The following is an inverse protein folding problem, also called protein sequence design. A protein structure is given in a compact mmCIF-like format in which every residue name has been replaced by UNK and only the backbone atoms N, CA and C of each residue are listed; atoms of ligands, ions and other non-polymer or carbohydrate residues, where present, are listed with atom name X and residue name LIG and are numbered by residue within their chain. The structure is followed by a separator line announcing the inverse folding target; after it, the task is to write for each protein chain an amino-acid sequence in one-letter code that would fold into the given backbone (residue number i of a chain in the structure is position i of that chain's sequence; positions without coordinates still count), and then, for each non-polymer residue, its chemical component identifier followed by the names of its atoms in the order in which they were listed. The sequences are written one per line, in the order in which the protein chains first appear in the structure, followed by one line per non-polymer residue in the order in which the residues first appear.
data_IF_862346947081
#
_entry.id   IF_862346947081
#
_cell.length_a   1.000
_cell.length_b   1.000
_cell.length_c   1.000
_cell.angle_alpha   90.00
_cell.angle_beta   90.00
_cell.angle_gamma   90.00
#
_symmetry.space_group_name_H-M   'P 1'
#
loop_
_entity.id
_entity.type
_entity.pdbx_description
1 polymer ?
#
# COMPACT_ATOMS: atom_id res chain seq x y z
N UNK A 1 -5.90 -14.13 -11.26
CA UNK A 1 -6.24 -12.97 -11.79
C UNK A 1 -6.95 -12.50 -10.83
N UNK A 2 -6.16 -11.31 -10.15
CA UNK A 2 -6.43 -10.60 -8.94
C UNK A 2 -7.51 -9.83 -9.16
N UNK A 3 -9.04 -10.21 -9.75
CA UNK A 3 -9.90 -8.66 -9.77
C UNK A 3 -10.03 -8.18 -8.74
N UNK A 4 -9.87 -7.09 -8.35
CA UNK A 4 -10.51 -6.08 -7.24
C UNK A 4 -11.60 -6.77 -6.59
N UNK A 5 -12.25 -6.86 -5.31
CA UNK A 5 -13.35 -7.15 -4.80
C UNK A 5 -14.12 -5.96 -5.59
N UNK A 6 -15.56 -5.76 -5.89
CA UNK A 6 -16.18 -4.52 -6.05
C UNK A 6 -15.74 -3.87 -7.37
N UNK A 7 -14.92 -4.46 -8.20
CA UNK A 7 -13.90 -3.54 -9.17
C UNK A 7 -15.51 -3.84 -10.52
N UNK A 8 -15.60 -3.18 -11.13
CA UNK A 8 -16.69 -3.23 -12.27
C UNK A 8 -15.53 -3.89 -13.77
N UNK A 9 -14.79 -3.98 -13.92
CA UNK A 9 -14.10 -4.46 -14.70
C UNK A 9 -12.76 -5.06 -14.57
N UNK A 10 -12.76 -6.52 -15.47
CA UNK A 10 -10.99 -6.64 -15.50
C UNK A 10 -10.30 -6.49 -16.62
N UNK A 11 -9.07 -6.53 -16.96
CA UNK A 11 -8.20 -5.99 -17.95
C UNK A 11 -7.51 -6.85 -17.76
N UNK A 12 -6.85 -7.97 -18.83
CA UNK A 12 -5.89 -8.96 -19.21
C UNK A 12 -5.26 -8.74 -20.73
N UNK A 13 -4.63 -9.04 -20.91
CA UNK A 13 -4.53 -9.82 -21.92
C UNK A 13 -4.52 -10.74 -22.83
N UNK A 14 -4.74 -12.20 -21.75
CA UNK A 14 -5.62 -13.00 -21.93
C UNK A 14 -6.22 -13.70 -20.79
N UNK A 15 -7.44 -14.27 -21.23
CA UNK A 15 -8.31 -15.16 -20.67
C UNK A 15 -8.58 -16.69 -20.84
N UNK A 16 -8.16 -17.43 -19.60
CA UNK A 16 -8.60 -18.76 -19.46
C UNK A 16 -10.09 -19.10 -19.73
N UNK A 17 -10.61 -19.92 -20.93
CA UNK A 17 -11.90 -20.34 -21.20
C UNK A 17 -13.26 -20.50 -20.03
N UNK A 18 -12.42 -21.16 -18.95
CA UNK A 18 -12.96 -20.89 -17.91
C UNK A 18 -13.31 -20.10 -17.01
N UNK A 19 -12.13 -19.30 -16.89
CA UNK A 19 -12.20 -17.73 -16.22
C UNK A 19 -13.40 -17.11 -16.68
N UNK A 20 -12.57 -16.96 -18.10
CA UNK A 20 -13.45 -15.52 -18.64
C UNK A 20 -15.08 -15.85 -18.61
N UNK A 21 -15.49 -17.25 -18.87
CA UNK A 21 -17.54 -17.80 -18.11
C UNK A 21 -17.24 -17.22 -16.96
N UNK A 22 -16.76 -17.46 -15.93
CA UNK A 22 -17.08 -16.56 -14.82
C UNK A 22 -17.00 -15.57 -14.72
N UNK A 23 -16.10 -14.70 -15.31
CA UNK A 23 -16.44 -13.47 -15.29
C UNK A 23 -17.74 -12.54 -16.32
N UNK A 24 -18.18 -13.33 -17.41
CA UNK A 24 -18.88 -13.08 -17.83
C UNK A 24 -20.29 -13.42 -17.01
N UNK A 25 -20.43 -14.20 -16.08
CA UNK A 25 -21.66 -14.41 -15.50
C UNK A 25 -21.52 -13.34 -14.08
N UNK A 26 -20.34 -12.47 -13.73
CA UNK A 26 -20.46 -11.02 -13.02
C UNK A 26 -21.66 -10.47 -13.32
N UNK A 27 -22.37 -9.83 -11.77
CA UNK A 27 -23.19 -8.37 -12.58
C UNK A 27 -24.62 -9.13 -13.25
N UNK A 28 -24.82 -10.13 -13.41
CA UNK A 28 -25.93 -10.46 -14.41
C UNK A 28 -25.29 -10.24 -15.74
N UNK A 29 -23.87 -10.42 -16.20
CA UNK A 29 -23.70 -10.13 -17.61
C UNK A 29 -23.30 -8.62 -17.66
N UNK A 30 -23.32 -7.96 -16.62
CA UNK A 30 -22.91 -6.30 -16.78
C UNK A 30 -21.07 -6.10 -16.68
N UNK A 31 -20.55 -6.71 -16.35
CA UNK A 31 -19.24 -6.77 -15.98
C UNK A 31 -18.12 -6.35 -17.61
N UNK A 32 -17.76 -5.67 -17.30
CA UNK A 32 -16.55 -5.24 -18.07
C UNK A 32 -15.42 -6.19 -18.36
N UNK A 33 -15.19 -6.80 -19.10
CA UNK A 33 -13.89 -7.40 -19.78
C UNK A 33 -12.88 -7.27 -20.95
N UNK A 34 -11.96 -6.87 -20.62
CA UNK A 34 -11.33 -5.87 -21.24
C UNK A 34 -9.93 -6.67 -22.08
N UNK A 35 -9.77 -7.16 -23.09
CA UNK A 35 -8.40 -7.71 -22.77
C UNK A 35 -7.50 -6.54 -24.01
N UNK A 36 -6.37 -6.85 -23.67
CA UNK A 36 -5.09 -5.76 -23.89
C UNK A 36 -3.98 -6.47 -25.12
N UNK A 37 -3.55 -5.82 -25.99
CA UNK A 37 -2.71 -6.20 -26.66
C UNK A 37 -1.18 -6.21 -26.05
N UNK A 38 -0.99 -7.02 -25.77
CA UNK A 38 0.41 -7.26 -24.96
C UNK A 38 1.95 -6.88 -25.97
N UNK A 39 1.89 -6.86 -27.10
CA UNK A 39 2.58 -5.90 -27.99
C UNK A 39 2.14 -4.55 -28.00
N UNK A 40 1.38 -4.36 -27.49
CA UNK A 40 0.96 -2.67 -27.63
C UNK A 40 1.85 -1.87 -27.10
N UNK A 41 3.39 -0.95 -27.24
CA UNK A 41 4.42 -0.08 -26.70
C UNK A 41 3.42 1.38 -27.60
N UNK A 42 3.35 1.50 -25.80
CA UNK A 42 2.67 2.81 -26.25
C UNK A 42 3.65 4.45 -26.41
N UNK A 43 3.15 5.33 -26.88
CA UNK A 43 3.72 6.44 -27.18
C UNK A 43 4.97 7.16 -26.09
N UNK A 44 6.06 7.49 -26.39
CA UNK A 44 6.78 8.13 -25.89
C UNK A 44 6.42 9.12 -24.59
N UNK A 45 5.20 10.22 -25.45
CA UNK A 45 5.02 11.07 -24.86
C UNK A 45 3.24 10.68 -24.30
N UNK A 46 3.05 11.37 -22.98
CA UNK A 46 2.19 11.14 -22.59
C UNK A 46 1.06 12.87 -22.69
N UNK A 47 0.06 12.53 -23.19
CA UNK A 47 -0.35 14.09 -23.70
C UNK A 47 -2.02 13.95 -22.47
N UNK A 48 -2.08 14.79 -22.00
CA UNK A 48 -3.72 15.32 -21.55
C UNK A 48 -3.86 16.47 -21.55
N UNK A 49 -5.20 17.05 -22.31
CA UNK A 49 -5.97 18.18 -22.62
C UNK A 49 -6.84 18.27 -21.23
N UNK A 50 -6.90 19.33 -20.48
CA UNK A 50 -7.87 19.67 -19.74
C UNK A 50 -8.34 21.57 -19.57
N UNK A 51 -9.33 21.58 -20.27
CA UNK A 51 -9.83 23.48 -20.74
C UNK A 51 -8.96 23.73 -21.30
N UNK A 52 -8.66 23.02 -22.37
CA UNK A 52 -7.95 23.64 -23.85
C UNK A 52 -6.73 23.66 -23.57
N UNK A 53 -6.08 23.62 -22.60
CA UNK A 53 -4.85 23.25 -22.12
C UNK A 53 -3.83 21.67 -22.42
N UNK A 54 -2.91 21.68 -23.11
CA UNK A 54 -2.63 20.02 -23.44
C UNK A 54 -1.18 20.19 -22.38
N UNK A 55 -1.33 19.37 -21.34
CA UNK A 55 0.10 18.86 -20.61
C UNK A 55 0.63 17.73 -21.28
N UNK A 56 2.13 17.49 -21.90
CA UNK A 56 2.72 16.96 -22.15
C UNK A 56 4.23 16.53 -21.08
N UNK A 57 3.92 15.18 -21.13
CA UNK A 57 5.18 14.26 -20.55
C UNK A 57 5.78 13.73 -20.87
N UNK A 58 6.99 13.54 -20.91
CA UNK A 58 7.70 11.37 -20.74
C UNK A 58 7.20 10.83 -19.92
N UNK A 59 6.70 9.81 -21.06
CA UNK A 59 6.34 8.27 -20.23
C UNK A 59 7.42 7.98 -19.23
N UNK A 60 7.57 7.43 -18.28
CA UNK A 60 8.24 6.86 -17.42
C UNK A 60 8.26 5.09 -17.84
N UNK A 61 9.11 5.21 -18.72
CA UNK A 61 9.70 3.67 -19.15
C UNK A 61 10.97 3.29 -18.58
N UNK A 62 11.43 3.21 -17.63
CA UNK A 62 12.50 3.02 -16.69
C UNK A 62 12.49 1.66 -15.93
N UNK A 63 13.09 0.53 -16.55
CA UNK A 63 13.11 -0.28 -15.67
C UNK A 63 13.46 -0.45 -14.39
N UNK A 64 12.62 -0.86 -13.64
CA UNK A 64 12.51 -1.13 -12.04
C UNK A 64 12.91 -2.57 -11.60
N UNK A 65 14.45 -2.65 -11.18
CA UNK A 65 15.00 -3.91 -10.91
C UNK A 65 15.53 -3.75 -9.80
N UNK A 66 16.34 -4.80 -9.22
CA UNK A 66 17.40 -4.63 -8.15
C UNK A 66 19.05 -4.08 -8.62
N UNK A 67 19.06 -4.33 -9.56
CA UNK A 67 20.40 -3.79 -10.10
C UNK A 67 20.01 -2.33 -10.83
N UNK A 68 19.16 -2.22 -11.19
CA UNK A 68 19.14 -0.37 -11.24
C UNK A 68 18.68 0.80 -9.81
N UNK A 69 17.90 -0.21 -9.35
CA UNK A 69 17.48 0.62 -7.89
C UNK A 69 17.97 0.63 -6.72
N UNK A 70 18.40 -0.66 -6.29
CA UNK A 70 19.15 -0.75 -5.33
C UNK A 70 20.69 -0.69 -5.18
N UNK A 71 21.44 -0.37 -5.67
CA UNK A 71 22.99 -0.02 -6.02
C UNK A 71 23.43 0.78 -4.81
N UNK A 72 22.92 1.70 -4.14
CA UNK A 72 23.41 2.91 -3.47
C UNK A 72 22.71 3.02 -2.04
N UNK A 73 22.71 2.31 -1.32
CA UNK A 73 23.07 2.13 0.41
C UNK A 73 23.30 3.06 1.00
N UNK A 74 22.64 4.02 1.38
CA UNK A 74 23.63 5.16 2.03
C UNK A 74 23.11 5.25 3.53
N UNK A 75 22.91 4.29 4.85
CA UNK A 75 23.06 4.32 5.76
C UNK A 75 23.93 3.10 6.36
N UNK A 76 24.04 3.06 7.68
CA UNK A 76 25.37 2.38 7.97
C UNK A 76 25.03 0.89 7.63
N UNK A 77 23.76 0.49 7.89
CA UNK A 77 22.85 -0.53 7.80
C UNK A 77 23.03 -0.62 6.15
N UNK A 78 23.68 -2.09 5.83
CA UNK A 78 23.25 -2.22 4.07
C UNK A 78 22.48 -3.08 3.49
N UNK A 79 22.03 -3.94 4.53
CA UNK A 79 22.09 -5.71 4.70
C UNK A 79 20.07 -5.66 4.38
N UNK A 80 20.26 -5.89 3.15
CA UNK A 80 18.47 -6.45 2.84
C UNK A 80 18.65 -7.74 2.73
N UNK A 81 17.62 -8.57 3.08
CA UNK A 81 17.55 -9.70 2.16
C UNK A 81 16.97 -9.94 0.88
N UNK A 82 16.77 -11.25 0.61
CA UNK A 82 16.51 -10.77 -0.74
C UNK A 82 14.68 -10.69 -0.80
N UNK A 83 14.10 -10.74 0.23
CA UNK A 83 12.14 -10.74 0.65
C UNK A 83 12.58 -9.26 0.22
N UNK A 84 13.02 -8.49 0.96
CA UNK A 84 13.16 -6.90 1.54
C UNK A 84 13.46 -6.76 -0.27
N UNK A 85 14.56 -7.19 -0.57
CA UNK A 85 15.06 -6.48 -2.44
C UNK A 85 13.64 -6.34 -3.31
N UNK A 86 12.86 -7.79 -2.94
CA UNK A 86 11.87 -8.08 -3.98
C UNK A 86 10.59 -7.17 -3.32
N UNK A 87 10.52 -6.58 -1.99
CA UNK A 87 9.19 -5.74 -1.47
C UNK A 87 9.38 -4.34 -1.99
N UNK A 88 11.51 -4.25 -1.65
CA UNK A 88 11.28 -2.78 -2.24
C UNK A 88 11.26 -2.23 -3.65
N UNK A 89 11.58 -3.14 -4.67
CA UNK A 89 11.01 -3.07 -6.11
C UNK A 89 9.72 -3.16 -6.34
N UNK A 90 8.79 -4.05 -5.55
CA UNK A 90 7.45 -4.16 -5.62
C UNK A 90 6.84 -2.33 -5.03
N UNK A 91 7.29 -1.93 -4.16
CA UNK A 91 6.94 -0.75 -3.88
C UNK A 91 7.28 0.40 -5.22
N UNK A 92 8.15 0.08 -5.35
CA UNK A 92 8.42 1.21 -6.43
C UNK A 92 7.51 0.99 -8.15
N UNK A 93 7.92 -0.29 -8.21
CA UNK A 93 6.62 -0.55 -9.59
C UNK A 93 4.90 -0.10 -9.02
N UNK A 94 4.63 -0.12 -7.50
CA UNK A 94 3.27 0.41 -7.64
C UNK A 94 3.21 1.66 -7.61
N UNK A 95 4.11 2.66 -6.67
CA UNK A 95 4.30 3.71 -6.73
C UNK A 95 4.48 4.74 -8.25
N UNK A 96 5.26 3.76 -9.41
CA UNK A 96 5.24 4.37 -10.99
C UNK A 96 3.69 4.72 -11.18
N UNK A 97 2.86 3.76 -10.56
CA UNK A 97 1.43 3.77 -11.44
C UNK A 97 0.34 4.45 -10.50
N UNK A 98 0.74 4.92 -9.38
CA UNK A 98 0.29 5.75 -8.19
C UNK A 98 0.27 7.26 -8.09
N UNK A 99 -0.86 8.08 -7.93
CA UNK A 99 -0.70 9.64 -8.30
C UNK A 99 0.43 10.08 -6.47
N UNK A 100 0.80 11.10 -7.48
CA UNK A 100 1.53 11.87 -6.49
C UNK A 100 0.85 12.63 -5.87
N UNK A 101 1.62 13.46 -4.32
CA UNK A 101 2.80 12.46 -3.41
C UNK A 101 2.40 11.01 -3.19
N UNK A 102 3.12 10.04 -3.40
CA UNK A 102 2.62 8.82 -2.56
C UNK A 102 3.95 7.90 -1.92
N UNK A 103 3.39 7.07 -1.10
CA UNK A 103 3.95 6.04 -0.42
C UNK A 103 3.67 5.13 -0.17
N UNK A 104 4.74 3.76 -0.35
CA UNK A 104 4.07 2.32 -0.36
C UNK A 104 4.74 1.59 0.54
N UNK A 105 3.99 1.17 1.42
CA UNK A 105 4.11 -0.20 2.49
C UNK A 105 3.94 -1.37 1.99
N UNK A 106 5.03 -2.50 1.60
CA UNK A 106 5.14 -3.59 1.42
C UNK A 106 5.68 -4.42 2.39
N UNK A 107 4.84 -5.98 2.30
CA UNK A 107 5.79 -6.99 3.08
C UNK A 107 5.62 -8.59 2.39
N UNK A 108 6.42 -9.31 2.48
CA UNK A 108 5.83 -10.79 1.89
C UNK A 108 5.60 -10.49 0.68
N UNK A 109 5.94 -9.64 -0.26
CA UNK A 109 5.30 -9.86 -1.76
C UNK A 109 3.72 -9.44 -1.77
N UNK A 110 3.49 -8.28 -0.78
CA UNK A 110 2.08 -7.89 -1.00
C UNK A 110 1.90 -6.54 -0.02
N UNK A 111 1.45 -5.54 -1.06
CA UNK A 111 1.57 -4.02 -0.63
C UNK A 111 0.22 -3.99 0.49
N UNK A 112 0.82 -3.66 1.59
CA UNK A 112 0.10 -3.51 2.57
C UNK A 112 -0.59 -1.86 2.98
N UNK A 113 -0.16 -0.61 2.33
CA UNK A 113 -0.63 0.14 2.64
C UNK A 113 0.10 1.31 1.56
N UNK A 114 -0.76 1.72 0.99
CA UNK A 114 -0.84 3.07 0.01
C UNK A 114 -1.16 4.30 0.67
N UNK A 115 -0.36 5.63 0.42
CA UNK A 115 -0.55 6.76 0.54
C UNK A 115 -0.65 7.18 -0.74
N UNK A 116 -1.60 8.07 -1.38
CA UNK A 116 -1.71 8.71 -2.86
C UNK A 116 -2.52 10.17 -2.70
N UNK A 117 -1.77 10.68 -3.64
CA UNK A 117 -2.46 12.12 -4.14
C UNK A 117 -2.66 13.25 -2.86
N UNK A 118 -1.73 13.26 -1.87
CA UNK A 118 -1.77 13.52 -0.58
C UNK A 118 -0.82 14.89 -0.81
N UNK A 119 -1.21 16.11 -0.46
CA UNK A 119 -0.79 17.34 -0.44
C UNK A 119 0.87 17.27 0.44
N UNK A 120 1.31 16.76 1.55
CA UNK A 120 2.33 16.39 1.74
C UNK A 120 3.36 15.17 2.08
N UNK A 121 4.46 15.32 1.86
CA UNK A 121 5.18 13.80 2.11
C UNK A 121 4.54 13.04 3.59
N UNK A 122 4.78 13.52 4.57
CA UNK A 122 4.76 13.25 5.64
C UNK A 122 2.78 12.84 5.78
N UNK A 123 1.82 13.67 5.43
CA UNK A 123 0.31 12.93 4.91
C UNK A 123 0.41 11.20 4.49
N UNK A 124 1.04 11.70 3.46
CA UNK A 124 1.10 10.04 2.41
C UNK A 124 1.64 8.80 3.48
N UNK A 125 2.73 9.61 4.22
CA UNK A 125 3.70 8.53 5.05
C UNK A 125 2.89 7.80 6.38
N UNK A 126 1.71 8.64 7.04
CA UNK A 126 0.90 8.77 7.52
C UNK A 126 -0.36 7.93 7.22
N UNK A 127 -0.31 8.31 6.29
CA UNK A 127 -2.19 7.51 5.63
C UNK A 127 -1.72 6.13 5.16
N UNK A 128 -0.51 5.64 4.58
CA UNK A 128 -0.30 4.98 4.43
C UNK A 128 0.39 3.64 5.69
N UNK A 129 0.70 4.13 6.24
CA UNK A 129 1.31 3.68 7.37
C UNK A 129 -0.07 2.93 8.30
N UNK A 130 -0.66 4.20 8.38
CA UNK A 130 -2.46 3.79 8.97
C UNK A 130 -3.13 2.28 8.39
N UNK A 131 -2.75 2.20 6.86
CA UNK A 131 -3.49 1.69 6.02
C UNK A 131 -2.54 -0.18 6.52
N UNK A 132 -1.55 0.09 6.83
CA UNK A 132 -0.34 -0.85 7.01
C UNK A 132 -0.63 -1.54 8.46
N UNK A 133 -0.80 -0.34 9.19
CA UNK A 133 -1.23 -0.97 10.47
C UNK A 133 -2.25 -1.44 10.36
N UNK A 134 -3.59 -1.15 9.87
CA UNK A 134 -4.80 -1.73 9.79
C UNK A 134 -4.94 -3.27 9.79
N UNK A 135 -3.78 -3.35 8.31
CA UNK A 135 -3.61 -4.85 8.01
C UNK A 135 -3.13 -5.64 8.43
N UNK A 136 -1.89 -5.00 9.46
CA UNK A 136 -1.54 -6.35 10.44
C UNK A 136 -2.69 -6.40 11.56
N UNK A 137 -3.60 -5.34 12.01
CA UNK A 137 -4.24 -5.82 12.82
C UNK A 137 -5.42 -6.51 12.79
N UNK A 138 -5.69 -6.76 11.18
CA UNK A 138 -6.76 -7.90 11.10
C UNK A 138 -6.44 -9.07 11.14
N UNK A 139 -4.94 -9.49 11.35
CA UNK A 139 -4.69 -10.69 11.80
C UNK A 139 -4.36 -11.01 13.12
N UNK A 140 -4.79 -9.93 14.20
CA UNK A 140 -4.78 -10.10 15.41
C UNK A 140 -5.94 -11.67 16.05
N UNK A 141 -5.39 -12.36 17.11
CA UNK A 141 -6.12 -13.85 17.01
C UNK A 141 -7.89 -13.30 17.59
N UNK A 142 -7.83 -11.79 18.20
CA UNK A 142 -8.95 -11.30 18.51
C UNK A 142 -9.88 -10.78 17.83
N UNK A 143 -9.33 -10.29 16.34
CA UNK A 143 -9.84 -10.15 15.33
C UNK A 143 -10.41 -10.94 14.32
N UNK A 144 -9.40 -12.40 14.22
CA UNK A 144 -9.75 -13.66 13.65
C UNK A 144 -10.90 -14.14 14.25
N UNK A 145 -10.76 -14.30 15.53
CA UNK A 145 -11.91 -14.73 16.48
C UNK A 145 -13.68 -14.12 16.43
N UNK A 146 -13.75 -12.92 15.86
CA UNK A 146 -14.73 -12.43 16.16
C UNK A 146 -15.87 -13.12 15.67
N UNK A 147 -17.08 -13.22 16.38
CA UNK A 147 -18.28 -13.87 16.55
C UNK A 147 -18.77 -13.82 15.41
N UNK A 148 -18.63 -13.21 14.56
CA UNK A 148 -20.08 -13.08 13.12
C UNK A 148 -20.72 -13.82 13.13
N UNK A 149 -22.40 -13.39 12.63
CA UNK A 149 -23.52 -14.49 12.37
C UNK A 149 -22.97 -14.83 10.88
N UNK A 150 -23.81 -15.90 10.68
CA UNK A 150 -23.43 -16.78 9.38
C UNK A 150 -24.24 -15.90 8.10
N UNK A 151 -25.18 -15.31 7.87
CA UNK A 151 -26.09 -14.69 7.47
C UNK A 151 -25.53 -13.67 7.01
N UNK A 152 -24.09 -13.24 7.93
CA UNK A 152 -23.44 -11.52 7.29
C UNK A 152 -22.79 -11.70 6.15
N UNK A 153 -23.06 -10.87 5.50
CA UNK A 153 -22.44 -10.95 3.93
C UNK A 153 -20.94 -10.73 4.36
N UNK A 154 -20.31 -11.00 3.40
CA UNK A 154 -18.59 -10.63 3.26
C UNK A 154 -17.58 -9.65 3.09
N UNK A 155 -18.54 -8.62 2.15
CA UNK A 155 -18.30 -7.18 2.44
C UNK A 155 -19.02 -6.33 4.10
N UNK A 156 -19.70 -6.65 4.42
CA UNK A 156 -20.76 -6.29 5.68
C UNK A 156 -19.19 -7.10 6.74
N UNK A 157 -18.62 -8.04 6.67
CA UNK A 157 -17.85 -8.67 7.51
C UNK A 157 -16.92 -7.88 7.27
N UNK A 158 -16.49 -7.49 6.06
CA UNK A 158 -14.69 -6.69 5.89
C UNK A 158 -14.98 -5.26 6.48
N UNK A 159 -16.05 -4.72 6.43
CA UNK A 159 -16.60 -3.49 7.05
C UNK A 159 -16.70 -3.15 8.08
N UNK A 160 -17.04 -4.29 9.29
CA UNK A 160 -17.26 -4.16 10.37
C UNK A 160 -16.17 -4.60 11.04
N UNK A 161 -15.02 -5.25 10.46
CA UNK A 161 -13.71 -5.97 10.67
C UNK A 161 -12.96 -4.27 11.07
N UNK A 162 -13.00 -3.56 9.79
CA UNK A 162 -12.46 -1.86 9.50
C UNK A 162 -12.74 -1.39 10.62
N UNK A 163 -14.10 -1.21 10.51
CA UNK A 163 -14.77 -0.50 12.14
C UNK A 163 -14.20 -0.91 13.52
N UNK A 164 -13.98 -2.13 13.69
CA UNK A 164 -13.52 -2.45 14.44
C UNK A 164 -12.24 -2.24 15.37
N UNK A 165 -11.06 -2.73 14.38
CA UNK A 165 -10.21 -1.95 14.52
C UNK A 165 -9.67 -0.70 14.18
N UNK A 166 -10.98 0.37 14.07
CA UNK A 166 -10.70 1.69 14.00
C UNK A 166 -10.47 2.67 15.19
N UNK A 167 -10.95 3.78 14.99
CA UNK A 167 -11.30 4.37 16.26
C UNK A 167 -12.41 4.97 16.65
N UNK A 168 -14.00 4.18 15.60
CA UNK A 168 -14.81 4.21 16.68
C UNK A 168 -15.35 2.81 16.30
N UNK A 169 -15.07 1.65 17.21
CA UNK A 169 -15.46 0.78 17.03
C UNK A 169 -17.03 0.47 17.85
N UNK A 170 -17.42 1.04 18.89
CA UNK A 170 -18.83 1.21 18.70
C UNK A 170 -19.74 1.75 17.83
N UNK A 171 -19.61 2.08 16.88
CA UNK A 171 -20.50 2.01 15.51
C UNK A 171 -21.09 0.27 15.18
N UNK A 172 -20.13 -0.81 15.44
CA UNK A 172 -20.50 -1.86 15.17
C UNK A 172 -20.68 -3.11 16.58
N UNK A 173 -20.13 -2.48 17.44
CA UNK A 173 -19.95 -3.22 18.85
C UNK A 173 -20.73 -2.64 19.77
N UNK A 174 -21.12 -1.48 19.54
CA UNK A 174 -22.26 -1.21 20.86
C UNK A 174 -23.63 -1.40 21.24
N UNK A 175 -24.25 -1.40 22.36
CA UNK A 175 -25.05 -1.82 22.79
C UNK A 175 -26.27 -2.38 21.98
N UNK A 176 -26.73 -1.31 21.11
CA UNK A 176 -28.18 -1.37 20.33
C UNK A 176 -27.42 -1.95 18.76
N UNK A 177 -26.76 -2.11 18.31
CA UNK A 177 -25.73 -2.26 16.87
C UNK A 177 -25.43 -3.65 17.03
N UNK A 178 -24.44 -4.02 17.67
CA UNK A 178 -23.78 -5.49 17.77
C UNK A 178 -24.51 -6.76 17.28
N UNK A 179 -25.38 -6.90 17.66
CA UNK A 179 -26.63 -7.95 17.08
C UNK A 179 -27.00 -7.97 15.90
N UNK A 180 -26.89 -6.74 15.34
CA UNK A 180 -27.18 -7.23 13.69
C UNK A 180 -26.05 -7.81 13.12
N UNK A 181 -24.80 -8.00 13.17
CA UNK A 181 -23.29 -8.43 12.64
C UNK A 181 -23.00 -9.68 13.38
N UNK A 182 -22.98 -9.63 14.56
CA UNK A 182 -22.35 -11.00 15.44
C UNK A 182 -23.42 -11.68 16.29
N UNK A 183 -22.98 -12.96 16.39
CA UNK A 183 -23.82 -13.68 17.29
C UNK A 183 -23.71 -13.11 19.03
N UNK A 184 -22.88 -12.52 19.50
CA UNK A 184 -22.43 -12.41 21.11
C UNK A 184 -21.67 -10.87 20.99
N UNK A 185 -21.82 -10.22 21.82
CA UNK A 185 -21.03 -8.46 21.89
C UNK A 185 -19.81 -9.08 21.89
N UNK A 186 -18.61 -8.43 20.94
CA UNK A 186 -17.12 -8.45 21.10
C UNK A 186 -16.87 -7.75 22.01
N UNK A 187 -15.60 -7.88 22.87
CA UNK A 187 -14.89 -7.29 23.57
C UNK A 187 -14.18 -6.09 22.37
N UNK A 188 -14.40 -4.74 22.89
CA UNK A 188 -13.40 -3.78 21.86
C UNK A 188 -11.74 -3.73 22.32
N UNK A 189 -11.31 -3.58 21.38
CA UNK A 189 -9.99 -3.79 21.19
C UNK A 189 -8.70 -2.65 21.50
N UNK A 190 -8.55 -2.73 22.86
CA UNK A 190 -7.93 -1.89 23.24
C UNK A 190 -6.15 -1.00 22.58
N UNK A 191 -6.35 -0.09 23.02
CA UNK A 191 -5.09 0.70 22.27
C UNK A 191 -3.66 0.36 22.61
N UNK A 192 -3.86 -0.25 23.74
CA UNK A 192 -2.65 -0.93 24.44
C UNK A 192 -2.24 -2.30 24.12
N UNK A 193 -3.78 -3.02 23.48
CA UNK A 193 -3.68 -4.33 22.69
C UNK A 193 -2.81 -4.10 21.19
N UNK A 194 -3.66 -3.08 20.45
CA UNK A 194 -3.25 -2.31 19.16
C UNK A 194 -1.67 -2.24 19.48
N UNK A 195 -1.14 -1.40 20.57
CA UNK A 195 -0.13 -1.07 20.28
C UNK A 195 1.05 -2.51 20.75
N UNK A 196 0.64 -2.97 21.80
CA UNK A 196 1.67 -4.03 22.20
C UNK A 196 1.71 -4.89 20.59
N UNK A 197 0.50 -5.42 20.09
CA UNK A 197 0.40 -6.28 18.86
C UNK A 197 1.74 -5.22 17.59
N UNK A 198 1.57 -4.11 17.47
CA UNK A 198 2.08 -3.86 16.56
C UNK A 198 3.56 -3.27 16.54
N UNK A 199 4.20 -3.35 17.69
CA UNK A 199 5.53 -3.21 18.65
C UNK A 199 6.06 -4.62 17.66
N UNK A 200 5.70 -5.69 17.51
CA UNK A 200 6.08 -6.74 16.79
C UNK A 200 6.53 -6.97 15.85
N UNK A 201 5.60 -6.31 14.99
CA UNK A 201 5.90 -5.93 13.23
C UNK A 201 6.83 -5.60 12.83
N UNK A 202 7.74 -6.56 12.13
CA UNK A 202 8.88 -5.85 11.72
C UNK A 202 9.11 -6.47 10.40
N UNK A 203 10.62 -6.33 9.29
CA UNK A 203 10.74 -6.44 8.22
C UNK A 203 9.83 -5.79 6.88
N UNK A 204 8.97 -4.58 7.01
CA UNK A 204 7.91 -4.27 6.33
C UNK A 204 9.25 -3.14 5.47
N UNK A 205 9.18 -3.36 4.36
CA UNK A 205 9.76 -2.41 3.26
C UNK A 205 8.91 -0.97 3.29
N UNK A 206 9.59 -0.07 2.87
CA UNK A 206 8.66 1.63 2.24
C UNK A 206 9.65 1.75 1.37
N UNK A 207 8.42 2.16 -0.29
CA UNK A 207 8.95 2.66 -0.99
C UNK A 207 8.33 4.73 -1.02
N UNK A 208 8.79 5.31 -1.50
CA UNK A 208 8.29 7.08 -2.15
C UNK A 208 9.10 7.42 -3.23
N UNK A 209 7.66 7.64 -3.82
CA UNK A 209 7.75 8.56 -5.24
C UNK A 209 8.68 9.45 -5.24
N UNK A 210 9.01 10.07 -4.26
CA UNK A 210 10.51 11.68 -4.01
C UNK A 210 10.93 11.22 -2.55
N UNK A 211 11.57 12.36 -2.50
CA UNK A 211 12.90 12.19 -1.38
C UNK A 211 11.48 12.05 0.09
N UNK A 212 12.41 11.84 0.77
CA UNK A 212 11.96 12.38 2.32
C UNK A 212 12.52 13.81 2.63
N UNK A 213 11.57 15.16 3.34
CA UNK A 213 12.73 15.73 3.24
C UNK A 213 12.49 16.54 4.59
N UNK A 214 11.84 15.05 6.10
CA UNK A 214 12.72 15.30 7.23
C UNK A 214 12.06 13.77 7.94
N UNK A 215 12.93 13.81 9.04
CA UNK A 215 13.21 12.81 9.87
C UNK A 215 11.55 12.10 10.32
N UNK A 216 11.24 12.93 10.61
CA UNK A 216 9.40 12.57 11.51
C UNK A 216 9.12 11.29 9.73
N UNK A 217 9.04 11.42 8.81
CA UNK A 217 8.32 10.46 7.77
C UNK A 217 9.46 8.89 8.16
N UNK A 218 10.64 8.92 8.90
CA UNK A 218 11.17 7.96 9.20
C UNK A 218 10.81 7.09 10.55
N UNK A 219 10.73 8.32 11.55
CA UNK A 219 10.20 7.93 12.40
C UNK A 219 8.41 7.76 12.78
N UNK A 220 7.64 7.90 11.74
CA UNK A 220 6.22 7.31 10.89
C UNK A 220 6.48 5.62 10.84
N UNK A 221 7.37 5.85 9.86
CA UNK A 221 7.36 4.45 9.38
C UNK A 221 8.20 3.32 9.94
N UNK A 222 9.18 3.98 11.20
CA UNK A 222 9.22 2.65 12.12
C UNK A 222 8.13 2.54 13.01
N UNK A 223 7.10 3.20 13.49
CA UNK A 223 5.92 2.51 14.11
C UNK A 223 5.32 1.36 13.46
N UNK A 224 5.49 1.39 12.21
CA UNK A 224 4.86 0.19 11.15
C UNK A 224 6.00 -0.47 10.74
N UNK A 225 7.23 -1.21 11.77
CA UNK A 225 8.07 -2.13 11.52
C UNK A 225 8.75 -2.01 10.85
N UNK A 226 8.78 -0.76 9.68
CA UNK A 226 9.91 -0.52 8.91
C UNK A 226 11.23 -0.82 9.12
N UNK A 227 11.90 -1.80 7.86
CA UNK A 227 12.85 -1.88 8.23
C UNK A 227 14.17 -1.73 6.96
N UNK A 228 13.57 -1.64 5.69
CA UNK A 228 14.15 -1.21 4.67
C UNK A 228 13.13 0.12 4.29
N UNK A 229 14.11 1.21 3.03
CA UNK A 229 13.50 1.90 2.73
C UNK A 229 14.38 2.40 1.46
N UNK A 230 13.50 2.48 0.15
CA UNK A 230 13.83 3.09 -1.06
C UNK A 230 12.95 4.09 -1.48
N UNK A 231 13.90 5.48 -2.05
CA UNK A 231 13.62 6.63 -2.33
C UNK A 231 14.66 7.14 -3.08
N UNK A 232 14.23 8.45 -3.51
CA UNK A 232 14.70 8.97 -4.91
C UNK A 232 16.39 10.30 -4.48
N UNK A 233 16.10 10.43 -3.27
CA UNK A 233 17.50 10.81 -2.32
C UNK A 233 17.25 12.44 -3.25
N UNK A 234 17.97 13.75 -3.04
CA UNK A 234 18.38 15.07 -3.15
C UNK A 234 17.68 16.10 -2.82
N UNK A 235 17.30 15.78 -1.60
CA UNK A 235 16.86 16.43 -0.55
C UNK A 235 17.96 17.34 0.29
N UNK A 236 18.33 18.56 0.23
CA UNK A 236 19.50 19.34 1.10
C UNK A 236 19.50 18.89 2.83
N UNK A 237 18.15 18.26 2.99
CA UNK A 237 17.90 17.34 4.01
C UNK A 237 18.15 15.65 4.33
N UNK A 238 18.93 15.33 3.16
CA UNK A 238 18.96 14.23 3.14
C UNK A 238 19.96 13.20 4.02
N UNK A 239 20.89 14.03 5.15
CA UNK A 239 22.02 13.92 5.89
C UNK A 239 20.82 13.74 7.19
N UNK A 240 19.69 14.29 7.47
CA UNK A 240 19.27 14.43 8.79
C UNK A 240 18.09 12.95 8.66
N UNK A 241 17.65 12.61 7.28
CA UNK A 241 16.81 11.61 7.35
C UNK A 241 17.42 9.99 7.28
N UNK A 242 19.12 10.57 6.56
CA UNK A 242 20.33 9.26 6.46
C UNK A 242 20.35 8.96 8.80
N UNK A 243 20.76 10.29 9.05
CA UNK A 243 20.83 9.76 10.73
C UNK A 243 19.71 9.09 11.53
N UNK A 244 18.12 9.72 10.95
CA UNK A 244 17.16 9.04 11.50
C UNK A 244 16.99 6.99 11.17
N UNK A 245 17.37 7.04 10.09
CA UNK A 245 17.26 5.45 9.63
C UNK A 245 18.73 5.20 10.67
N UNK A 246 19.87 5.26 10.69
CA UNK A 246 21.17 4.64 11.42
C UNK A 246 19.76 5.24 12.72
N UNK A 247 19.90 5.54 13.56
CA UNK A 247 19.16 5.81 15.16
C UNK A 247 18.36 4.54 14.88
N UNK A 248 18.00 3.73 13.89
CA UNK A 248 17.06 2.95 14.09
C UNK A 248 17.66 1.64 13.75
N UNK A 249 19.03 1.74 13.04
CA UNK A 249 19.31 0.75 12.32
C UNK A 249 18.03 -0.16 10.98
N UNK A 250 17.52 1.40 10.05
CA UNK A 250 16.72 1.11 9.24
C UNK A 250 18.01 1.14 8.21
N UNK A 251 17.82 -0.10 6.84
CA UNK A 251 18.76 0.42 5.70
C UNK A 251 17.79 1.12 4.65
N UNK A 252 18.69 2.16 3.59
CA UNK A 252 18.07 2.97 3.17
C UNK A 252 18.52 3.03 1.58
N UNK A 253 18.38 2.58 0.16
CA UNK A 253 18.88 3.01 -0.61
C UNK A 253 18.30 4.22 -1.43
N UNK A 254 19.05 4.90 -1.88
CA UNK A 254 18.81 5.90 -3.17
C UNK A 254 18.35 5.16 -4.56
N UNK A 255 17.22 5.55 -4.97
CA UNK A 255 17.41 5.00 -6.42
C UNK A 255 18.01 6.18 -7.78
N UNK A 256 17.61 7.56 -7.03
CA UNK A 256 18.06 8.10 -7.96
C UNK A 256 16.36 9.09 -9.03
N UNK A 257 15.74 7.95 -9.13
CA UNK A 257 14.05 7.74 -10.03
C UNK A 257 13.20 8.81 -8.99
N UNK A 258 12.97 9.78 -9.69
CA UNK A 258 11.59 10.47 -9.42
C UNK A 258 10.70 9.68 -10.09
N UNK A 259 9.04 9.63 -9.31
CA UNK A 259 8.19 8.22 -9.59
C UNK A 259 6.66 9.55 -9.71
N UNK A 260 7.34 10.36 -9.90
CA UNK A 260 6.03 11.76 -10.23
C UNK A 260 4.70 11.27 -11.12
N UNK A 261 3.63 11.35 -10.78
CA UNK A 261 2.88 10.80 -11.57
C UNK A 261 1.19 11.73 -11.26
N UNK A 262 1.03 12.64 -11.74
CA UNK A 262 0.30 13.71 -11.92
C UNK A 262 -0.75 13.59 -12.84
#
# INVERSE_FOLDING_TARGET
AQCLVGSEMCIRDSYDADALEVLKSKKKGNYNIVAIDPDYIPAPLERRTVFGVTFEQGRQDLEISVDTMLQNFVTENKTVTDAQKRDLIMSLIVLKYTQSNSVCYVQDGQTIGVGAGQQSRIHCTRLAGQKADNWQLRHMPKVLELPFRDDVAKPNRDNAIDVYIGDTPEDVIGDDVWAETFTRQPEPLTAEEKKAYLSKVTGVCLGSDAFFPFGDNIERARRSGVTAIVQPGGSIRDQQVIDTCNKYGIAMAFCGLRLFHH
#
